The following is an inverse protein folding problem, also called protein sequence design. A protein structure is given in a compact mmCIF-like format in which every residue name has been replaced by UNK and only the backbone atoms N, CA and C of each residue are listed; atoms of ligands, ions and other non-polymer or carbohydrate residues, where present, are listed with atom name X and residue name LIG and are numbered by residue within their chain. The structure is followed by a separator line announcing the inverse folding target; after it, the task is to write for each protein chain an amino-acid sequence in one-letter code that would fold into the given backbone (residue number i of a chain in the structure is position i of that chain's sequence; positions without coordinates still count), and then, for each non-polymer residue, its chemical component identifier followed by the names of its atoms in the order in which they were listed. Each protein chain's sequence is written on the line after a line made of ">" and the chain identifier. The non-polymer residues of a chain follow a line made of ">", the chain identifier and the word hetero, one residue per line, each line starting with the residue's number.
data_IF_841852077928
#
_entry.id   IF_841852077928
#
_cell.length_a   1.000
_cell.length_b   1.000
_cell.length_c   1.000
_cell.angle_alpha   90.00
_cell.angle_beta   90.00
_cell.angle_gamma   90.00
#
_symmetry.space_group_name_H-M   'P 1'
#
loop_
_entity.id
_entity.type
_entity.pdbx_description
1 polymer ?
#
# COMPACT_ATOMS: atom_id res chain seq x y z
N UNK A 1 -13.47 -32.07 -5.90
CA UNK A 1 -12.25 -30.80 -6.41
C UNK A 1 -11.05 -30.77 -6.32
N UNK A 2 -9.97 -30.48 -7.10
CA UNK A 2 -8.83 -30.43 -6.85
C UNK A 2 -8.55 -28.74 -6.26
N UNK A 3 -7.70 -28.85 -4.55
CA UNK A 3 -7.52 -27.74 -4.22
C UNK A 3 -7.08 -26.27 -5.10
N UNK A 4 -7.49 -25.09 -4.84
CA UNK A 4 -7.14 -23.99 -5.87
C UNK A 4 -5.79 -23.28 -5.05
N UNK A 5 -5.39 -22.72 -5.92
CA UNK A 5 -4.30 -21.61 -4.94
C UNK A 5 -5.28 -20.23 -5.13
N UNK A 6 -4.51 -19.73 -3.95
CA UNK A 6 -5.09 -17.86 -3.55
C UNK A 6 -4.27 -16.83 -3.93
N UNK A 7 -3.88 -16.53 -4.85
CA UNK A 7 -2.92 -15.03 -4.69
C UNK A 7 -3.53 -13.72 -4.78
N UNK A 8 -3.23 -13.62 -3.40
CA UNK A 8 -3.71 -11.82 -3.31
C UNK A 8 -2.60 -11.12 -3.60
N UNK A 9 -2.92 -9.94 -4.43
CA UNK A 9 -2.02 -8.88 -4.81
C UNK A 9 -3.16 -7.93 -4.52
N UNK A 10 -2.61 -7.20 -3.56
CA UNK A 10 -2.87 -5.32 -2.93
C UNK A 10 -1.90 -4.26 -2.97
N UNK A 11 -2.53 -3.22 -3.59
CA UNK A 11 -1.52 -2.33 -3.81
C UNK A 11 -2.37 -1.08 -2.19
N UNK A 12 -1.62 -0.32 -2.04
CA UNK A 12 -2.02 0.61 -0.66
C UNK A 12 -2.12 2.60 -1.32
N UNK A 13 -3.29 2.54 -0.30
CA UNK A 13 -3.86 4.20 -1.45
C UNK A 13 -3.93 4.04 -2.88
N UNK A 14 -4.52 3.45 -3.52
CA UNK A 14 -4.50 3.71 -4.67
C UNK A 14 -6.57 3.82 -4.69
N UNK A 15 -6.20 5.57 -5.51
CA UNK A 15 -7.73 5.62 -6.25
C UNK A 15 -8.65 4.48 -7.06
N UNK A 16 -9.99 4.63 -7.10
CA UNK A 16 -10.67 3.61 -8.04
C UNK A 16 -10.54 3.35 -9.05
N UNK A 17 -10.31 5.14 -9.74
CA UNK A 17 -10.50 5.66 -11.29
C UNK A 17 -8.83 5.52 -11.62
N UNK A 18 -7.60 4.33 -11.19
CA UNK A 18 -6.92 4.49 -11.64
C UNK A 18 -6.13 3.12 -12.19
N UNK A 19 -7.01 2.57 -12.94
CA UNK A 19 -7.08 0.94 -13.84
C UNK A 19 -7.12 2.03 -15.19
N UNK A 20 -6.33 1.28 -16.12
CA UNK A 20 -6.43 1.83 -17.36
C UNK A 20 -8.00 1.27 -17.88
N UNK A 21 -8.56 0.51 -17.66
CA UNK A 21 -9.97 -0.14 -17.98
C UNK A 21 -10.96 0.93 -17.74
N UNK A 22 -10.47 1.79 -16.70
CA UNK A 22 -11.60 2.83 -16.17
C UNK A 22 -11.36 4.17 -16.69
N UNK A 23 -9.96 4.49 -16.78
CA UNK A 23 -9.23 5.76 -16.95
C UNK A 23 -8.10 5.54 -17.96
N UNK A 24 -8.35 6.27 -19.02
CA UNK A 24 -7.36 6.04 -20.58
C UNK A 24 -6.32 6.71 -20.35
N UNK A 25 -5.93 7.81 -19.39
CA UNK A 25 -4.69 8.41 -18.74
C UNK A 25 -3.75 7.78 -17.76
N UNK A 26 -4.06 6.65 -17.84
CA UNK A 26 -3.22 5.45 -16.40
C UNK A 26 -3.13 4.82 -17.46
N UNK A 27 -1.76 3.66 -17.41
CA UNK A 27 -1.32 2.70 -18.14
C UNK A 27 -1.28 1.60 -17.17
N UNK A 28 -1.66 0.49 -17.37
CA UNK A 28 -2.08 -0.63 -16.58
C UNK A 28 -2.41 -2.34 -17.14
N UNK A 29 -1.39 -2.19 -18.52
CA UNK A 29 -1.80 -3.48 -19.15
C UNK A 29 -1.97 -4.56 -18.57
N UNK A 30 -1.47 -4.36 -18.00
CA UNK A 30 -1.68 -6.06 -16.30
C UNK A 30 -2.75 -6.24 -16.03
N UNK A 31 -2.94 -4.98 -14.77
CA UNK A 31 -4.02 -5.25 -14.38
C UNK A 31 -5.35 -5.05 -14.98
N UNK A 32 -5.25 -4.70 -16.07
CA UNK A 32 -6.50 -4.56 -17.47
C UNK A 32 -6.30 -6.10 -17.96
N UNK A 33 -5.32 -6.70 -17.86
CA UNK A 33 -5.06 -8.34 -17.98
C UNK A 33 -6.00 -9.10 -17.73
N UNK A 34 -5.76 -8.84 -16.00
CA UNK A 34 -6.35 -9.69 -15.19
C UNK A 34 -7.89 -9.57 -14.84
N UNK A 35 -8.20 -8.03 -14.79
CA UNK A 35 -9.35 -7.63 -14.99
C UNK A 35 -10.69 -8.50 -16.80
N UNK A 36 -10.11 -8.34 -17.27
CA UNK A 36 -10.65 -8.65 -18.71
C UNK A 36 -10.46 -10.11 -18.82
N UNK A 37 -9.64 -11.20 -18.27
CA UNK A 37 -9.72 -12.58 -18.16
C UNK A 37 -10.65 -12.74 -17.00
N UNK A 38 -11.50 -12.07 -15.88
CA UNK A 38 -12.15 -12.13 -14.83
C UNK A 38 -12.90 -11.26 -14.75
N UNK A 39 -13.14 -11.04 -13.70
CA UNK A 39 -14.03 -10.26 -12.99
C UNK A 39 -13.85 -9.05 -12.83
N UNK A 40 -14.32 -7.49 -12.87
CA UNK A 40 -13.74 -6.81 -12.48
C UNK A 40 -15.68 -6.29 -11.73
N UNK A 41 -15.23 -5.13 -10.71
CA UNK A 41 -15.90 -5.05 -9.70
C UNK A 41 -15.74 -3.27 -9.62
N UNK A 42 -16.94 -2.87 -10.41
CA UNK A 42 -17.39 -1.06 -10.59
C UNK A 42 -17.20 -1.01 -8.96
N UNK A 43 -17.99 -1.31 -8.30
CA UNK A 43 -18.45 -1.00 -6.66
C UNK A 43 -18.32 -1.62 -5.52
N UNK A 44 -16.90 -1.62 -5.38
CA UNK A 44 -15.88 -2.07 -4.11
C UNK A 44 -15.77 -0.89 -2.93
N UNK A 45 -15.92 -1.07 -1.85
CA UNK A 45 -16.02 -0.57 -0.69
C UNK A 45 -14.52 -1.26 0.14
N UNK A 46 -13.87 -0.56 0.68
CA UNK A 46 -13.20 -0.90 2.29
C UNK A 46 -14.09 -0.43 3.35
N UNK A 47 -13.53 -1.06 4.42
CA UNK A 47 -14.42 -0.97 5.71
C UNK A 47 -13.85 0.27 6.36
N UNK A 48 -12.81 0.89 5.86
CA UNK A 48 -11.65 2.11 6.38
C UNK A 48 -11.05 2.54 5.98
N UNK A 49 -10.78 3.88 5.18
CA UNK A 49 -10.46 4.77 4.99
C UNK A 49 -8.73 4.70 5.03
N UNK A 50 -8.18 3.82 5.49
CA UNK A 50 -7.07 3.72 6.56
C UNK A 50 -6.36 2.27 6.78
N UNK A 51 -4.92 2.22 6.49
CA UNK A 51 -4.73 0.49 6.51
C UNK A 51 -4.86 0.21 7.49
N UNK A 52 -4.12 0.40 8.55
CA UNK A 52 -4.29 -0.61 9.57
C UNK A 52 -5.94 -1.75 9.38
N UNK A 53 -6.78 -0.64 9.82
CA UNK A 53 -7.87 -1.16 10.23
C UNK A 53 -8.77 -2.06 8.99
N UNK A 54 -8.54 -1.90 7.44
CA UNK A 54 -8.69 -2.42 6.44
C UNK A 54 -7.90 -3.64 6.01
N UNK A 55 -6.75 -3.96 6.67
CA UNK A 55 -6.04 -5.03 6.07
C UNK A 55 -6.28 -5.95 7.50
N UNK A 56 -6.46 -5.50 8.74
CA UNK A 56 -6.42 -6.19 9.78
C UNK A 56 -8.22 -7.12 9.52
N UNK A 57 -8.61 -5.87 9.05
CA UNK A 57 -10.50 -7.07 8.48
C UNK A 57 -10.05 -7.97 7.49
N UNK A 58 -9.17 -7.54 6.25
CA UNK A 58 -9.12 -8.84 5.56
C UNK A 58 -8.78 -9.70 6.07
N UNK A 59 -7.97 -10.00 6.78
CA UNK A 59 -6.59 -10.63 7.45
C UNK A 59 -7.94 -11.67 8.51
N UNK A 60 -8.70 -11.63 9.33
CA UNK A 60 -9.94 -11.72 9.69
C UNK A 60 -11.10 -11.84 9.40
N UNK A 61 -11.68 -11.01 8.25
CA UNK A 61 -12.99 -11.15 7.73
C UNK A 61 -14.12 -10.66 9.06
N UNK A 62 -13.64 -9.58 9.91
CA UNK A 62 -14.32 -8.73 10.75
C UNK A 62 -14.25 -7.30 10.56
N UNK A 63 -15.43 -6.75 11.07
CA UNK A 63 -14.75 -4.73 11.18
C UNK A 63 -14.23 -4.53 12.32
N UNK A 64 -13.34 -3.52 12.42
CA UNK A 64 -12.35 -3.16 13.04
C UNK A 64 -12.85 -3.11 14.52
N UNK A 65 -14.30 -2.44 14.79
CA UNK A 65 -14.70 -2.57 16.12
C UNK A 65 -14.64 -4.06 16.85
N UNK A 66 -14.39 -5.06 15.88
CA UNK A 66 -14.51 -6.59 16.20
C UNK A 66 -12.79 -6.84 16.45
N UNK A 67 -12.31 -6.85 15.56
CA UNK A 67 -10.57 -7.13 15.93
C UNK A 67 -10.26 -6.24 16.52
N UNK A 68 -10.45 -5.10 16.62
CA UNK A 68 -9.98 -4.10 17.52
C UNK A 68 -8.54 -3.17 17.43
N UNK A 69 -8.15 -2.76 16.21
CA UNK A 69 -7.55 -2.42 15.22
C UNK A 69 -8.09 -1.44 14.63
N UNK A 70 -8.67 -0.41 15.14
CA UNK A 70 -9.86 0.72 14.75
C UNK A 70 -9.27 2.20 14.19
N UNK A 71 -7.72 2.18 14.08
CA UNK A 71 -6.71 3.14 13.73
C UNK A 71 -5.34 2.83 13.13
N UNK A 72 -4.58 3.65 12.70
CA UNK A 72 -3.22 3.44 12.39
C UNK A 72 -2.05 2.90 13.52
N UNK A 73 -2.31 3.83 14.68
CA UNK A 73 -1.50 3.60 15.66
C UNK A 73 -1.95 2.59 16.95
N UNK A 74 -2.92 1.64 16.31
CA UNK A 74 -3.74 0.20 17.47
C UNK A 74 -3.02 -0.86 16.44
N UNK A 75 -2.60 -2.06 17.43
CA UNK A 75 -2.16 -3.09 17.36
C UNK A 75 -3.08 -4.48 17.20
N UNK A 76 -3.42 -5.04 15.91
CA UNK A 76 -4.38 -6.42 16.17
C UNK A 76 -3.50 -7.28 17.06
N UNK A 77 -4.52 -8.19 18.28
CA UNK A 77 -3.84 -9.20 19.15
C UNK A 77 -3.65 -10.52 18.06
N UNK A 78 -2.71 -11.00 18.35
CA UNK A 78 -2.16 -11.80 17.88
C UNK A 78 -2.74 -13.14 18.01
N UNK A 79 -3.91 -13.28 18.59
CA UNK A 79 -5.14 -13.75 19.33
C UNK A 79 -6.21 -14.11 18.50
N UNK A 80 -6.41 -12.91 17.56
CA UNK A 80 -7.62 -12.99 16.75
C UNK A 80 -7.39 -13.81 16.03
N UNK A 81 -8.34 -14.53 15.94
CA UNK A 81 -8.70 -15.30 14.53
C UNK A 81 -7.98 -14.87 13.29
N UNK A 82 -7.35 -15.47 12.53
CA UNK A 82 -7.35 -15.15 11.04
C UNK A 82 -7.67 -15.94 9.81
N UNK A 83 -7.86 -15.74 8.85
CA UNK A 83 -7.66 -16.08 7.76
C UNK A 83 -6.93 -17.56 7.15
N UNK A 84 -5.87 -17.31 7.69
CA UNK A 84 -4.44 -18.52 7.22
C UNK A 84 -4.67 -19.49 8.38
N UNK A 85 -5.50 -19.08 9.42
CA UNK A 85 -6.12 -20.31 10.58
C UNK A 85 -6.75 -21.68 9.68
N UNK A 86 -7.88 -20.75 8.88
CA UNK A 86 -8.76 -21.52 7.73
C UNK A 86 -7.53 -22.32 6.26
N UNK A 87 -6.85 -21.89 6.29
CA UNK A 87 -6.32 -21.95 5.04
C UNK A 87 -5.50 -23.54 5.77
N UNK A 88 -4.73 -23.24 6.71
CA UNK A 88 -4.33 -24.43 7.54
C UNK A 88 -5.05 -25.58 7.51
N UNK A 89 -6.18 -25.05 8.22
CA UNK A 89 -7.06 -26.47 8.49
C UNK A 89 -7.32 -27.32 7.35
N UNK A 90 -7.21 -26.45 6.11
CA UNK A 90 -6.89 -27.10 4.69
C UNK A 90 -5.75 -27.55 3.93
N UNK A 91 -4.51 -28.17 4.91
CA UNK A 91 -3.08 -28.04 4.35
C UNK A 91 -2.77 -27.00 2.79
N UNK A 92 -3.04 -25.71 3.15
CA UNK A 92 -2.17 -24.76 2.77
C UNK A 92 -1.04 -24.47 3.94
N UNK A 93 0.11 -23.55 2.70
CA UNK A 93 0.98 -22.84 3.17
C UNK A 93 0.65 -21.33 3.18
N UNK A 94 1.09 -20.60 4.09
CA UNK A 94 0.25 -19.56 3.67
C UNK A 94 1.88 -18.04 3.72
N UNK A 95 1.75 -17.00 3.07
CA UNK A 95 2.87 -16.37 3.16
C UNK A 95 3.16 -14.88 2.69
N UNK A 96 3.41 -14.31 2.98
CA UNK A 96 3.36 -12.56 3.05
C UNK A 96 4.56 -12.20 2.40
N UNK A 97 4.70 -11.30 1.12
CA UNK A 97 5.71 -10.55 0.59
C UNK A 97 5.15 -9.03 0.57
N UNK A 98 5.93 -8.29 1.08
CA UNK A 98 5.97 -6.48 1.67
C UNK A 98 5.08 -5.90 2.81
N UNK A 99 4.20 -5.07 2.44
CA UNK A 99 3.19 -4.27 3.96
C UNK A 99 2.68 -5.27 4.06
N UNK A 100 2.65 -5.47 5.56
CA UNK A 100 1.13 -6.14 6.61
C UNK A 100 0.74 -5.19 6.94
N UNK A 101 1.33 -3.95 8.18
CA UNK A 101 0.23 -2.98 8.96
C UNK A 101 -0.70 -3.50 9.64
N UNK A 102 -0.43 -4.71 10.27
CA UNK A 102 -1.16 -4.98 11.67
C UNK A 102 -0.51 -4.57 12.95
N UNK A 103 0.35 -3.87 13.09
CA UNK A 103 1.34 -3.43 13.70
C UNK A 103 1.60 -1.65 13.95
N UNK A 104 1.12 -0.73 15.16
CA UNK A 104 1.60 0.52 14.98
C UNK A 104 3.03 0.42 14.58
N UNK A 105 4.05 1.83 13.90
CA UNK A 105 5.34 1.92 13.56
C UNK A 105 5.91 2.24 14.68
N UNK A 106 5.38 2.63 16.19
CA UNK A 106 6.18 2.35 17.10
C UNK A 106 5.88 1.83 18.24
N UNK A 107 6.43 0.89 18.93
CA UNK A 107 6.80 -0.21 20.04
C UNK A 107 6.71 0.55 20.99
N UNK A 108 5.90 0.52 22.30
CA UNK A 108 6.07 0.50 23.41
C UNK A 108 6.53 -0.71 24.47
N UNK A 109 7.12 -0.83 25.83
CA UNK A 109 7.18 -1.99 26.37
C UNK A 109 6.10 -2.68 26.71
N UNK A 110 4.95 -2.44 26.76
CA UNK A 110 3.55 -2.56 26.66
C UNK A 110 3.14 -3.59 25.79
N UNK A 111 3.00 -2.90 24.47
CA UNK A 111 3.06 -3.33 22.98
C UNK A 111 3.96 -3.13 22.19
N UNK A 112 4.77 -4.25 22.28
CA UNK A 112 5.92 -4.58 21.37
C UNK A 112 5.72 -4.69 19.49
N UNK A 113 6.17 -3.84 19.03
CA UNK A 113 6.07 -4.23 17.65
C UNK A 113 6.92 -4.32 16.45
N UNK A 114 6.49 -5.06 16.15
CA UNK A 114 7.71 -6.22 14.53
C UNK A 114 7.69 -5.13 13.48
N UNK A 115 6.77 -4.08 13.51
CA UNK A 115 6.61 -3.68 11.82
C UNK A 115 7.23 -1.45 12.72
N UNK A 116 7.44 -2.12 13.62
CA UNK A 116 8.02 -0.57 14.02
C UNK A 116 8.91 0.17 14.95
N UNK A 117 9.81 0.97 14.78
CA UNK A 117 11.26 1.01 16.09
C UNK A 117 10.83 0.80 17.16
N UNK A 118 12.19 0.22 17.34
CA UNK A 118 13.25 -0.03 17.09
C UNK A 118 13.74 -0.95 16.71
N UNK A 119 12.85 -1.80 16.19
CA UNK A 119 12.94 -3.29 15.90
C UNK A 119 12.81 -2.99 14.31
N UNK A 120 12.45 -2.29 13.32
CA UNK A 120 12.32 -2.43 12.03
C UNK A 120 13.70 -2.03 11.46
N UNK A 121 14.76 -1.54 12.38
CA UNK A 121 16.33 -0.97 11.75
C UNK A 121 17.32 -2.29 12.39
N UNK A 122 16.29 -3.38 13.06
CA UNK A 122 17.29 -4.38 13.58
C UNK A 122 17.51 -5.80 12.48
N UNK A 123 18.51 -5.25 11.31
CA UNK A 123 18.66 -6.27 10.33
C UNK A 123 19.31 -7.61 10.86
N UNK A 124 20.04 -7.60 12.10
CA UNK A 124 20.45 -8.83 12.30
C UNK A 124 19.24 -9.64 12.59
N UNK A 125 18.09 -9.21 13.64
CA UNK A 125 16.91 -9.99 13.99
C UNK A 125 15.88 -10.37 12.86
N UNK A 126 16.29 -9.28 11.69
CA UNK A 126 15.25 -9.50 10.31
C UNK A 126 15.97 -10.84 9.70
N UNK A 127 17.42 -10.84 9.84
CA UNK A 127 17.92 -11.95 8.70
C UNK A 127 17.93 -13.27 9.60
N UNK A 128 17.37 -13.68 10.78
CA UNK A 128 17.02 -14.51 11.24
C UNK A 128 15.39 -15.08 11.18
N UNK A 129 14.79 -13.95 11.09
CA UNK A 129 12.93 -14.14 11.06
C UNK A 129 12.49 -14.46 9.55
N UNK A 130 11.57 -15.27 9.60
CA UNK A 130 10.62 -15.51 8.38
C UNK A 130 9.55 -15.60 8.88
N UNK A 131 9.16 -16.02 9.93
CA UNK A 131 7.57 -15.99 11.13
C UNK A 131 7.66 -16.86 11.86
N UNK A 132 7.05 -16.98 12.11
CA UNK A 132 5.27 -17.12 11.78
C UNK A 132 5.12 -15.63 12.33
N UNK A 133 3.78 -14.85 11.47
CA UNK A 133 3.77 -13.49 11.73
C UNK A 133 2.13 -13.70 11.36
N UNK A 134 1.21 -13.44 12.41
CA UNK A 134 -0.37 -13.80 12.05
C UNK A 134 -0.65 -14.59 11.42
N UNK A 135 -0.40 -15.97 11.84
CA UNK A 135 -0.69 -17.08 11.12
C UNK A 135 -0.36 -17.25 9.24
N UNK A 136 0.75 -16.12 9.03
CA UNK A 136 1.37 -16.85 7.44
C UNK A 136 2.68 -17.89 8.38
N UNK A 137 2.72 -18.38 7.79
CA UNK A 137 4.31 -19.44 8.04
C UNK A 137 5.63 -18.42 7.35
N UNK A 138 5.50 -18.15 6.06
CA UNK A 138 6.34 -17.16 6.00
C UNK A 138 5.94 -15.56 5.61
N UNK A 139 6.22 -14.83 6.18
CA UNK A 139 6.93 -13.32 5.68
C UNK A 139 7.94 -12.81 6.09
N UNK A 140 7.83 -11.80 4.25
CA UNK A 140 9.15 -11.09 4.21
C UNK A 140 8.27 -9.98 4.60
N UNK A 141 8.73 -8.79 5.22
CA UNK A 141 8.38 -7.53 5.30
C UNK A 141 8.74 -6.44 5.01
N UNK A 142 8.41 -5.46 4.35
CA UNK A 142 8.66 -4.15 3.81
C UNK A 142 7.70 -3.22 4.99
N UNK A 143 7.67 -2.55 5.73
CA UNK A 143 6.91 -0.84 6.10
C UNK A 143 6.85 0.38 4.66
N UNK A 144 7.89 0.68 4.49
CA UNK A 144 8.77 2.01 4.18
C UNK A 144 7.67 2.64 2.97
N UNK A 145 7.44 3.83 3.14
CA UNK A 145 6.86 4.15 1.57
C UNK A 145 7.75 5.26 1.22
N UNK A 146 9.02 5.16 0.50
CA UNK A 146 9.86 5.85 0.38
C UNK A 146 10.88 6.92 1.53
N UNK A 147 9.95 6.68 2.32
CA UNK A 147 10.51 7.69 3.63
C UNK A 147 11.36 7.04 4.73
N UNK A 148 12.48 7.79 4.90
CA UNK A 148 13.85 6.93 5.64
C UNK A 148 13.34 5.86 7.29
N UNK A 149 12.23 6.54 7.70
CA UNK A 149 11.76 5.92 9.10
C UNK A 149 11.09 4.65 8.95
N UNK A 150 10.61 4.59 7.66
CA UNK A 150 9.78 3.35 7.66
C UNK A 150 10.39 2.17 6.87
N UNK A 151 11.96 2.69 5.99
CA UNK A 151 12.92 1.52 5.10
C UNK A 151 13.67 0.83 6.29
N UNK A 152 13.38 -0.49 6.17
CA UNK A 152 14.71 -1.82 7.18
C UNK A 152 13.60 -3.37 6.58
N UNK A 153 13.91 -3.61 7.83
CA UNK A 153 12.87 -5.15 7.40
C UNK A 153 13.62 -5.72 6.12
N UNK A 154 12.98 -6.88 5.62
CA UNK A 154 13.78 -7.87 4.54
C UNK A 154 13.77 -6.82 3.60
N UNK A 155 13.67 -5.68 3.16
CA UNK A 155 13.76 -4.98 1.94
C UNK A 155 15.16 -4.71 2.05
N UNK A 156 15.35 -3.96 3.26
CA UNK A 156 16.76 -3.84 3.63
C UNK A 156 18.27 -4.71 3.40
N UNK A 157 17.64 -6.17 4.36
CA UNK A 157 18.56 -7.09 3.50
C UNK A 157 18.65 -7.85 2.27
N UNK A 158 18.08 -7.39 1.21
CA UNK A 158 17.64 -7.17 0.01
C UNK A 158 18.48 -6.19 -0.79
N UNK A 159 18.48 -5.27 -0.30
CA UNK A 159 18.96 -4.06 -0.97
C UNK A 159 20.35 -4.31 -0.94
N UNK A 160 21.00 -4.89 0.86
CA UNK A 160 22.02 -5.38 0.75
C UNK A 160 22.86 -6.15 0.22
N UNK A 161 22.08 -7.82 -0.12
CA UNK A 161 22.22 -8.59 -0.82
C UNK A 161 22.37 -8.06 -2.62
N UNK A 162 21.61 -7.04 -3.08
CA UNK A 162 22.44 -6.88 -4.10
C UNK A 162 23.41 -5.49 -4.30
N UNK A 163 24.53 -5.56 -3.11
CA UNK A 163 25.17 -4.75 -3.27
C UNK A 163 25.00 -3.19 -2.23
N UNK A 164 23.94 -2.89 -2.41
CA UNK A 164 23.38 -1.69 -1.77
C UNK A 164 23.43 -1.14 -0.37
N UNK A 165 24.94 -1.47 0.30
CA UNK A 165 24.76 -1.21 1.88
C UNK A 165 24.59 -0.16 2.52
N UNK A 166 24.62 1.42 1.35
CA UNK A 166 24.04 2.88 1.84
C UNK A 166 22.95 3.27 1.95
N UNK A 167 22.15 1.99 1.40
CA UNK A 167 20.77 2.28 0.62
C UNK A 167 19.74 3.67 1.59
N UNK A 168 20.26 3.95 2.67
CA UNK A 168 19.33 4.92 3.86
C UNK A 168 19.65 6.25 2.10
N UNK A 169 20.54 6.64 1.92
CA UNK A 169 21.05 7.61 0.80
C UNK A 169 19.65 8.07 0.16
N UNK A 170 18.80 6.54 0.12
CA UNK A 170 17.53 6.86 -1.23
C UNK A 170 16.18 6.91 -0.48
N UNK A 171 16.17 6.77 1.03
CA UNK A 171 14.89 7.21 1.56
C UNK A 171 15.55 8.55 2.25
N UNK A 172 13.99 9.83 2.33
CA UNK A 172 14.08 11.12 2.75
C UNK A 172 13.13 11.36 4.17
N UNK A 173 14.13 11.85 5.17
CA UNK A 173 13.05 12.31 6.05
C UNK A 173 12.26 13.03 5.85
N UNK A 174 10.53 12.60 5.35
CA UNK A 174 9.51 13.59 5.00
C UNK A 174 8.86 14.32 5.58
N UNK A 175 8.29 13.57 7.11
CA UNK A 175 7.27 14.62 7.35
C UNK A 175 8.05 14.59 9.12
N UNK A 176 8.34 15.74 9.48
CA UNK A 176 8.03 16.21 10.74
C UNK A 176 7.25 15.51 12.05
N UNK A 177 6.07 15.12 11.52
CA UNK A 177 5.31 14.19 12.71
C UNK A 177 5.93 13.04 12.13
N UNK A 178 6.83 12.27 11.42
CA UNK A 178 6.86 10.65 11.33
C UNK A 178 8.02 10.31 11.74
N UNK A 179 9.06 11.31 12.38
CA UNK A 179 10.68 11.29 12.94
C UNK A 179 10.49 10.64 14.14
N UNK A 180 11.22 9.42 13.83
CA UNK A 180 11.62 8.69 15.17
C UNK A 180 12.56 8.90 16.16
N UNK A 181 12.74 8.92 17.10
CA UNK A 181 13.90 8.89 18.16
C UNK A 181 14.82 8.62 17.31
N UNK A 182 16.24 9.82 17.11
CA UNK A 182 16.93 8.78 17.01
C UNK A 182 17.65 9.22 15.27
N UNK A 183 16.60 9.14 14.65
CA UNK A 183 16.49 9.75 12.77
C UNK A 183 17.55 10.81 12.82
N UNK A 184 18.97 10.27 11.75
CA UNK A 184 20.08 10.83 11.58
C UNK A 184 19.98 11.61 10.07
N UNK A 185 18.66 11.82 9.31
CA UNK A 185 18.53 12.46 8.67
C UNK A 185 17.88 14.19 8.52
N UNK A 186 18.02 14.51 9.50
CA UNK A 186 17.34 15.65 10.54
C UNK A 186 17.83 17.04 9.74
N UNK A 187 18.53 16.79 8.51
CA UNK A 187 19.19 17.77 7.34
C UNK A 187 18.32 17.95 5.56
N UNK A 188 17.69 16.88 5.30
CA UNK A 188 17.05 16.65 4.20
C UNK A 188 15.76 17.91 4.37
N UNK A 189 15.21 17.69 3.02
CA UNK A 189 14.62 18.94 2.48
C UNK A 189 13.36 18.60 3.06
N UNK A 190 12.17 19.42 3.18
CA UNK A 190 10.90 19.04 3.56
C UNK A 190 10.26 18.63 2.52
N UNK A 191 9.79 17.19 1.94
CA UNK A 191 8.93 17.09 0.49
C UNK A 191 7.56 17.24 0.83
N UNK A 192 6.54 17.69 0.03
CA UNK A 192 5.36 17.65 0.34
C UNK A 192 5.08 16.44 -0.44
N UNK A 193 4.16 15.58 0.40
CA UNK A 193 4.32 14.25 -0.18
C UNK A 193 3.10 14.18 -1.17
N UNK A 194 2.18 14.96 -1.23
CA UNK A 194 1.28 14.89 -2.44
C UNK A 194 1.67 15.44 -3.70
N UNK A 195 2.81 16.66 -3.64
CA UNK A 195 2.90 17.61 -4.88
C UNK A 195 3.66 16.01 -5.85
N UNK A 196 4.57 15.11 -5.13
CA UNK A 196 5.50 14.26 -5.69
C UNK A 196 6.61 15.07 -6.12
N UNK A 197 7.67 13.75 -6.47
CA UNK A 197 8.98 14.28 -7.47
C UNK A 197 9.48 13.07 -7.91
N UNK A 198 10.53 13.14 -8.63
CA UNK A 198 11.38 12.05 -9.37
C UNK A 198 12.08 11.24 -7.68
N UNK A 199 12.36 10.15 -8.41
CA UNK A 199 12.79 9.33 -6.73
C UNK A 199 14.51 9.19 -7.35
N UNK A 200 15.72 9.51 -6.43
CA UNK A 200 16.47 9.18 -7.32
C UNK A 200 17.21 7.41 -6.94
N UNK A 201 16.13 6.61 -6.43
CA UNK A 201 16.99 5.11 -6.36
C UNK A 201 17.02 4.72 -7.83
N UNK A 202 17.73 3.90 -8.24
CA UNK A 202 17.81 3.19 -9.18
C UNK A 202 16.22 1.99 -9.08
N UNK A 203 15.79 1.86 -10.22
CA UNK A 203 14.58 0.73 -10.64
C UNK A 203 15.11 0.02 -10.22
N UNK A 204 15.95 -1.27 -10.47
CA UNK A 204 16.59 -2.56 -10.33
C UNK A 204 16.15 -2.39 -8.30
N UNK A 205 17.01 -1.22 -7.57
CA UNK A 205 16.35 -1.48 -6.09
C UNK A 205 15.07 -1.06 -5.45
N UNK A 206 14.15 -0.85 -6.29
CA UNK A 206 12.56 -0.52 -5.68
C UNK A 206 12.29 -1.18 -5.32
N UNK A 207 11.07 -1.07 -4.13
CA UNK A 207 10.76 -2.17 -3.30
C UNK A 207 9.16 -2.65 -4.26
N UNK A 208 8.86 -2.45 -5.14
CA UNK A 208 7.91 -3.08 -6.04
C UNK A 208 8.73 -4.24 -6.90
N UNK A 209 10.61 -3.94 -7.26
CA UNK A 209 11.21 -4.79 -7.82
C UNK A 209 11.17 -5.96 -6.80
N UNK A 210 11.62 -5.65 -5.63
CA UNK A 210 11.59 -6.80 -4.28
C UNK A 210 10.28 -7.40 -4.43
N UNK A 211 9.46 -6.81 -3.99
CA UNK A 211 7.84 -7.43 -3.95
C UNK A 211 8.07 -8.47 -5.09
N UNK A 212 7.80 -8.15 -6.15
CA UNK A 212 8.08 -9.01 -7.64
C UNK A 212 8.86 -10.25 -7.83
N UNK A 213 10.30 -9.96 -7.16
CA UNK A 213 11.61 -11.21 -7.28
C UNK A 213 10.91 -12.29 -5.85
N UNK A 214 10.57 -11.47 -4.84
CA UNK A 214 10.55 -12.70 -3.79
C UNK A 214 8.83 -12.77 -4.31
N UNK A 215 8.03 -12.42 -4.31
CA UNK A 215 6.95 -12.98 -4.97
C UNK A 215 7.32 -14.24 -5.57
N UNK A 216 7.50 -14.46 -6.58
CA UNK A 216 8.10 -15.26 -7.33
C UNK A 216 8.85 -16.39 -7.09
N UNK A 217 9.96 -15.97 -6.07
CA UNK A 217 10.54 -17.15 -5.29
C UNK A 217 9.74 -17.87 -4.68
N UNK A 218 9.09 -17.34 -4.30
CA UNK A 218 7.83 -18.18 -3.43
C UNK A 218 6.60 -18.78 -3.93
N UNK A 219 6.69 -18.67 -5.21
CA UNK A 219 5.71 -19.14 -5.82
C UNK A 219 6.33 -20.55 -6.58
N UNK A 220 8.17 -20.41 -6.43
CA UNK A 220 8.54 -21.48 -7.30
C UNK A 220 8.69 -22.61 -6.28
N UNK A 221 9.11 -21.84 -4.88
CA UNK A 221 9.39 -22.66 -3.78
C UNK A 221 7.70 -23.82 -3.59
N UNK A 222 6.47 -22.88 -3.60
CA UNK A 222 5.41 -23.75 -3.71
C UNK A 222 5.35 -24.92 -4.72
N UNK A 223 5.49 -24.47 -5.69
CA UNK A 223 6.09 -25.23 -7.11
C UNK A 223 6.32 -26.38 -7.33
N UNK A 224 7.37 -26.23 -6.23
CA UNK A 224 9.08 -27.80 -6.31
C UNK A 224 8.32 -28.37 -5.01
N UNK A 225 7.51 -27.91 -4.06
CA UNK A 225 6.66 -28.79 -2.45
C UNK A 225 5.91 -29.44 -3.28
N UNK A 226 4.88 -28.34 -4.22
CA UNK A 226 3.83 -29.11 -4.38
C UNK A 226 2.58 -28.52 -3.74
N UNK A 227 2.64 -28.02 -2.91
CA UNK A 227 1.69 -27.63 -1.70
C UNK A 227 0.80 -26.43 -2.32
N UNK A 228 -0.21 -26.49 -1.90
CA UNK A 228 -1.43 -25.45 -2.36
C UNK A 228 -0.67 -24.49 -1.29
N UNK A 229 -1.54 -22.82 -1.67
CA UNK A 229 -1.15 -21.92 -0.84
C UNK A 229 -1.83 -20.68 -0.92
N UNK A 230 -1.48 -20.21 0.38
CA UNK A 230 -2.26 -18.74 0.10
C UNK A 230 -0.99 -17.78 0.09
N UNK A 231 -1.10 -16.97 -0.76
CA UNK A 231 0.36 -16.10 -0.77
C UNK A 231 -0.54 -14.56 -1.28
N UNK A 232 0.37 -13.78 -0.06
CA UNK A 232 -0.25 -12.45 -0.36
C UNK A 232 0.92 -11.33 -0.68
N UNK A 233 1.05 -10.68 -1.77
CA UNK A 233 2.11 -9.74 -2.65
C UNK A 233 1.08 -8.50 -2.02
N UNK A 234 1.73 -7.99 -1.28
CA UNK A 234 1.47 -6.39 -0.67
C UNK A 234 2.23 -5.47 -0.84
N UNK A 235 1.82 -4.91 -2.61
CA UNK A 235 2.41 -3.67 -2.62
C UNK A 235 2.78 -2.47 -1.94
N UNK A 236 3.47 -1.51 -2.12
CA UNK A 236 3.54 -0.32 -1.29
C UNK A 236 3.11 1.10 -2.20
N UNK A 237 3.26 0.84 -3.25
CA UNK A 237 2.43 1.57 -4.17
C UNK A 237 1.35 2.04 -4.13
N UNK A 238 0.52 2.79 -4.55
CA UNK A 238 1.13 4.59 -4.92
C UNK A 238 0.95 4.91 -3.09
N UNK A 239 1.04 4.30 -2.52
CA UNK A 239 1.07 5.30 -1.03
C UNK A 239 1.54 6.26 -1.23
N UNK A 240 1.38 7.66 -0.53
CA UNK A 240 2.18 9.24 -0.50
C UNK A 240 3.71 8.85 0.38
N UNK A 241 4.93 9.01 0.36
CA UNK A 241 5.14 10.64 -0.80
C UNK A 241 4.89 10.02 -2.33
N UNK A 242 4.73 10.54 -3.41
CA UNK A 242 4.57 10.20 -4.39
C UNK A 242 5.96 10.34 -5.05
N UNK A 243 6.95 9.26 -5.27
CA UNK A 243 7.81 9.53 -5.61
C UNK A 243 7.94 7.94 -6.57
N UNK A 244 8.87 8.07 -7.51
CA UNK A 244 9.10 6.89 -8.70
C UNK A 244 10.51 7.74 -9.26
N UNK A 245 10.83 6.56 -9.98
CA UNK A 245 12.63 6.81 -10.47
C UNK A 245 11.44 7.07 -12.13
N UNK A 246 12.91 7.72 -12.56
CA UNK A 246 12.77 7.56 -14.42
C UNK A 246 12.62 6.42 -14.77
N UNK A 247 11.76 5.88 -15.74
CA UNK A 247 11.47 6.72 -16.68
C UNK A 247 10.33 7.13 -16.16
N UNK A 248 9.35 6.81 -15.13
CA UNK A 248 7.98 6.59 -14.88
C UNK A 248 7.62 8.11 -14.34
N UNK A 249 8.94 8.69 -13.62
CA UNK A 249 8.19 10.14 -12.73
C UNK A 249 8.26 11.29 -13.89
N UNK A 250 8.75 10.89 -15.58
CA UNK A 250 8.52 12.17 -16.28
C UNK A 250 7.53 11.42 -17.35
N UNK A 251 6.75 10.12 -17.10
CA UNK A 251 5.80 9.90 -18.03
C UNK A 251 4.89 10.17 -18.65
N UNK A 252 3.83 10.60 -17.54
CA UNK A 252 2.68 11.20 -17.49
C UNK A 252 2.81 13.45 -17.25
N UNK A 253 2.32 13.52 -18.76
CA UNK A 253 2.66 15.20 -18.69
C UNK A 253 1.58 15.89 -18.18
N UNK A 254 1.83 16.57 -17.03
CA UNK A 254 1.31 17.40 -16.04
C UNK A 254 -0.13 18.47 -16.46
N UNK A 255 0.56 18.66 -17.96
CA UNK A 255 -0.54 19.59 -18.14
C UNK A 255 -1.62 18.69 -19.33
N UNK A 256 -1.50 17.59 -19.33
CA UNK A 256 -2.70 16.39 -20.05
C UNK A 256 -3.52 15.96 -18.96
N UNK A 257 -2.78 15.48 -17.24
CA UNK A 257 -3.82 15.21 -16.79
C UNK A 257 -5.13 15.43 -16.07
N UNK A 258 -6.40 14.75 -15.85
CA UNK A 258 -7.22 15.67 -15.41
C UNK A 258 -7.34 16.09 -13.92
N UNK A 259 -7.06 17.45 -13.89
CA UNK A 259 -7.56 17.64 -12.12
C UNK A 259 -9.21 17.75 -11.61
N UNK A 260 -9.38 16.97 -10.71
CA UNK A 260 -10.85 16.92 -10.61
C UNK A 260 -11.36 19.15 -9.68
N UNK A 261 -12.47 19.36 -9.65
CA UNK A 261 -12.56 20.58 -9.63
C UNK A 261 -13.46 20.54 -8.05
N UNK A 262 -12.99 21.64 -7.38
CA UNK A 262 -13.40 22.09 -6.55
C UNK A 262 -15.10 22.83 -6.54
N UNK A 263 -15.99 22.39 -6.27
CA UNK A 263 -17.16 22.36 -6.06
C UNK A 263 -17.50 23.65 -5.39
N UNK A 264 -18.01 24.54 -5.80
CA UNK A 264 -18.36 26.03 -4.64
C UNK A 264 -19.42 25.25 -3.69
N UNK A 265 -19.57 25.65 -2.41
CA UNK A 265 -20.38 25.17 -1.51
C UNK A 265 -20.60 23.87 -1.47
N UNK A 266 -20.15 22.85 -1.96
CA UNK A 266 -19.94 21.29 -1.51
C UNK A 266 -19.84 20.84 -0.23
N UNK A 267 -19.38 21.55 0.52
CA UNK A 267 -19.24 21.09 2.23
C UNK A 267 -20.14 22.04 2.99
N UNK A 268 -21.04 22.76 2.48
CA UNK A 268 -22.71 23.66 3.13
C UNK A 268 -23.20 22.93 4.26
N UNK A 269 -23.90 21.64 3.75
CA UNK A 269 -24.12 20.52 4.26
C UNK A 269 -23.82 19.69 4.85
N UNK A 270 -23.01 19.20 5.27
CA UNK A 270 -21.66 18.30 5.49
C UNK A 270 -21.17 18.92 6.95
N UNK A 271 -20.81 18.16 8.09
CA UNK A 271 -20.70 17.73 9.21
C UNK A 271 -19.79 18.82 9.32
N UNK A 272 -19.50 19.72 10.42
CA UNK A 272 -18.41 20.55 10.21
C UNK A 272 -17.20 20.76 10.09
N UNK A 273 -16.80 19.53 10.53
CA UNK A 273 -15.35 18.96 10.24
C UNK A 273 -14.57 18.78 9.18
N UNK A 274 -15.86 18.80 8.15
CA UNK A 274 -15.61 18.86 6.70
C UNK A 274 -15.21 20.15 6.21
N UNK A 275 -16.06 20.62 6.38
CA UNK A 275 -15.12 22.84 6.72
C UNK A 275 -13.85 22.97 6.90
N UNK A 276 -13.49 22.11 7.84
CA UNK A 276 -12.14 22.51 8.98
C UNK A 276 -10.89 22.20 7.43
N UNK A 277 -11.35 20.68 6.95
CA UNK A 277 -10.61 20.34 5.87
C UNK A 277 -9.63 21.41 4.58
N UNK A 278 -10.67 22.58 4.50
CA UNK A 278 -10.41 23.39 3.81
C UNK A 278 -9.51 24.69 4.23
N UNK A 279 -9.43 24.26 5.99
CA UNK A 279 -8.52 25.40 6.24
C UNK A 279 -6.97 25.46 5.84
N UNK A 280 -6.38 26.63 6.04
CA UNK A 280 -4.73 26.46 6.57
C UNK A 280 -3.98 26.38 7.58
N UNK A 281 -4.18 25.57 8.37
CA UNK A 281 -4.27 25.85 9.51
C UNK A 281 -5.78 25.14 10.59
N UNK A 282 -6.02 23.69 10.23
CA UNK A 282 -7.21 23.63 10.68
C UNK A 282 -6.84 22.81 12.00
N UNK A 283 -8.41 23.18 13.02
CA UNK A 283 -8.45 23.00 14.36
C UNK A 283 -9.17 21.85 14.47
N UNK A 284 -8.62 20.69 14.47
CA UNK A 284 -9.52 19.19 14.62
C UNK A 284 -9.72 18.99 16.23
N UNK A 285 -9.37 19.65 17.42
CA UNK A 285 -9.23 19.67 18.64
C UNK A 285 -10.41 18.90 19.21
N UNK A 286 -11.60 19.75 18.55
CA UNK A 286 -13.08 19.36 19.48
C UNK A 286 -13.54 18.17 18.59
N UNK A 287 -12.77 17.23 17.95
CA UNK A 287 -12.98 15.92 17.14
C UNK A 287 -12.67 14.77 17.78
N UNK A 288 -11.45 15.06 18.17
CA UNK A 288 -10.16 13.90 19.22
C UNK A 288 -10.66 13.18 20.17
N UNK A 289 -10.67 12.41 20.44
CA UNK A 289 -10.53 11.52 21.84
C UNK A 289 -9.48 11.18 22.28
N UNK A 290 -7.99 11.34 21.69
CA UNK A 290 -6.30 11.04 22.15
C UNK A 290 -5.78 12.12 22.38
N UNK A 291 -4.91 12.41 23.00
CA UNK A 291 -4.33 13.66 22.87
C UNK A 291 -2.42 13.65 22.21
N UNK A 292 -2.94 12.58 21.15
CA UNK A 292 -1.38 12.29 20.60
C UNK A 292 -1.54 12.36 19.17
N UNK A 293 -2.42 12.65 18.54
CA UNK A 293 -2.44 12.57 16.73
C UNK A 293 -2.29 14.05 16.36
N UNK A 294 -1.29 14.24 15.60
CA UNK A 294 -1.10 15.63 15.05
C UNK A 294 -1.26 15.54 13.47
N UNK A 295 -1.72 14.23 12.68
CA UNK A 295 -1.44 13.75 11.48
C UNK A 295 -3.16 13.78 10.87
N UNK A 296 -3.18 14.72 10.43
CA UNK A 296 -4.43 15.05 9.41
C UNK A 296 -3.87 14.53 8.04
N UNK A 297 -4.44 13.68 7.67
CA UNK A 297 -4.34 13.27 6.57
C UNK A 297 -5.27 14.06 5.14
N UNK A 298 -4.46 14.44 3.77
CA UNK A 298 -5.87 15.15 3.13
C UNK A 298 -6.26 16.49 3.45
N UNK A 299 -5.35 17.19 4.76
CA UNK A 299 -6.11 18.31 5.17
C UNK A 299 -5.24 19.48 4.55
N UNK A 300 -5.60 20.89 3.72
CA UNK A 300 -4.95 21.83 3.35
C UNK A 300 -4.60 21.65 1.76
N UNK A 301 -4.87 20.91 1.36
CA UNK A 301 -4.49 20.47 0.12
C UNK A 301 -5.20 21.45 -1.19
N UNK A 302 -6.16 21.81 -0.82
CA UNK A 302 -6.64 23.08 -1.58
C UNK A 302 -6.20 24.14 -1.80
N UNK A 303 -5.42 24.42 -0.70
CA UNK A 303 -4.19 25.43 -0.86
C UNK A 303 -3.33 25.49 -2.20
N UNK A 304 -2.64 24.28 -2.68
CA UNK A 304 -1.96 24.01 -3.58
C UNK A 304 -2.43 24.29 -5.19
N UNK A 305 -1.64 25.00 -5.84
CA UNK A 305 -1.71 25.54 -7.42
C UNK A 305 -2.40 24.32 -8.16
N UNK A 306 -2.86 24.36 -9.29
CA UNK A 306 -3.47 23.59 -10.06
C UNK A 306 -2.23 22.86 -10.92
N UNK A 307 -0.57 23.56 -10.77
CA UNK A 307 0.02 22.83 -11.22
C UNK A 307 0.99 21.82 -10.44
N UNK A 308 0.59 22.07 -9.45
CA UNK A 308 1.18 21.56 -8.11
C UNK A 308 -0.10 19.65 -7.51
N UNK A 309 -1.08 20.50 -7.87
CA UNK A 309 -2.16 19.31 -8.09
C UNK A 309 -1.83 17.98 -9.82
N UNK A 310 -1.62 18.96 -10.25
CA UNK A 310 -1.46 17.79 -11.31
C UNK A 310 -0.35 17.35 -11.75
N UNK A 311 0.96 18.03 -11.12
CA UNK A 311 2.02 17.15 -10.91
C UNK A 311 2.01 16.00 -9.83
N UNK A 312 0.90 16.25 -8.62
CA UNK A 312 1.17 15.20 -8.19
C UNK A 312 0.46 13.39 -8.61
N UNK A 313 -0.95 13.94 -9.70
CA UNK A 313 -1.66 13.02 -10.28
C UNK A 313 -0.59 12.48 -11.21
N UNK A 314 0.17 13.41 -11.93
CA UNK A 314 1.00 12.26 -12.64
C UNK A 314 2.16 11.89 -12.82
N UNK A 315 2.66 12.08 -11.08
CA UNK A 315 3.71 11.51 -10.61
C UNK A 315 2.93 10.20 -9.79
N UNK A 316 1.54 10.31 -9.32
CA UNK A 316 1.07 8.56 -8.88
C UNK A 316 0.63 7.65 -10.03
N UNK A 317 0.50 8.28 -11.18
CA UNK A 317 -0.10 7.28 -12.46
C UNK A 317 1.44 6.95 -13.07
N UNK A 318 2.96 7.13 -12.83
CA UNK A 318 3.75 6.81 -13.10
C UNK A 318 4.04 5.78 -12.07
N UNK A 319 3.87 5.99 -10.24
CA UNK A 319 4.11 4.89 -9.87
C UNK A 319 3.09 3.76 -9.94
N UNK A 320 1.99 3.83 -10.45
CA UNK A 320 0.94 2.98 -10.47
C UNK A 320 1.51 2.15 -12.37
N UNK A 321 2.04 3.01 -12.34
CA UNK A 321 2.44 2.04 -13.95
C UNK A 321 3.68 1.01 -13.93
N UNK A 322 4.19 1.86 -12.59
CA UNK A 322 5.57 0.58 -12.60
C UNK A 322 5.09 -0.31 -12.10
N UNK A 323 4.12 -0.27 -10.44
CA UNK A 323 3.61 -1.59 -10.11
C UNK A 323 2.77 -2.31 -11.16
N UNK A 324 2.36 -1.85 -11.72
CA UNK A 324 1.61 -2.84 -12.65
C UNK A 324 2.24 -3.38 -13.44
N UNK A 325 3.49 -3.39 -13.85
CA UNK A 325 5.16 -3.89 -14.81
C UNK A 325 5.13 -4.68 -13.89
N UNK A 326 5.12 -4.94 -12.32
CA UNK A 326 5.87 -5.82 -11.61
C UNK A 326 4.59 -6.75 -11.07
N UNK A 327 4.04 -6.49 -11.28
CA UNK A 327 2.56 -7.40 -11.13
C UNK A 327 2.21 -8.37 -12.30
N UNK A 328 3.05 -7.38 -13.07
CA UNK A 328 2.66 -8.29 -14.72
C UNK A 328 3.84 -9.34 -14.93
N UNK A 329 5.06 -9.04 -14.14
CA UNK A 329 6.34 -10.17 -13.96
C UNK A 329 5.46 -11.15 -13.14
N UNK A 330 4.71 -10.81 -12.21
CA UNK A 330 4.15 -12.26 -10.77
C UNK A 330 3.18 -12.75 -12.30
N UNK A 331 2.01 -12.43 -12.67
CA UNK A 331 1.66 -12.88 -13.00
C UNK A 331 1.93 -13.92 -14.81
N UNK A 332 3.38 -13.08 -14.89
CA UNK A 332 3.85 -14.41 -15.98
C UNK A 332 4.41 -15.51 -15.55
N UNK A 333 4.96 -15.34 -14.17
CA UNK A 333 5.58 -16.79 -13.57
C UNK A 333 4.12 -17.33 -13.05
N UNK A 334 3.12 -16.63 -12.50
CA UNK A 334 2.38 -17.84 -12.72
C UNK A 334 2.13 -18.94 -14.22
N UNK A 335 1.83 -18.14 -15.12
CA UNK A 335 1.84 -18.36 -16.48
C UNK A 335 3.22 -19.79 -16.68
N UNK A 336 4.48 -19.57 -16.48
CA UNK A 336 5.50 -20.07 -16.44
C UNK A 336 5.60 -21.17 -15.39
N UNK A 337 4.84 -21.13 -14.51
CA UNK A 337 5.02 -22.36 -13.29
C UNK A 337 3.92 -23.44 -14.17
N UNK A 338 3.15 -22.97 -14.90
CA UNK A 338 2.18 -23.64 -14.81
C UNK A 338 1.05 -24.02 -13.71
N UNK A 339 0.87 -22.84 -13.37
CA UNK A 339 -0.09 -22.82 -12.41
C UNK A 339 -1.24 -21.70 -12.18
N UNK A 340 -1.63 -21.22 -13.41
CA UNK A 340 -2.48 -20.01 -13.56
C UNK A 340 -3.79 -20.41 -13.68
N UNK A 341 -4.10 -21.74 -14.01
CA UNK A 341 -5.27 -22.35 -14.37
C UNK A 341 -5.78 -22.95 -13.07
N UNK A 342 -4.85 -23.28 -11.75
CA UNK A 342 -5.15 -23.42 -10.52
C UNK A 342 -4.91 -22.11 -9.69
N UNK A 343 -5.12 -20.90 -9.63
CA UNK A 343 -4.49 -20.27 -8.88
C UNK A 343 -5.54 -19.10 -9.23
N UNK A 344 -6.68 -19.01 -8.60
CA UNK A 344 -7.56 -17.40 -7.80
C UNK A 344 -6.84 -16.69 -7.67
N UNK A 345 -6.61 -15.63 -8.58
CA UNK A 345 -5.80 -14.12 -8.74
C UNK A 345 -6.76 -13.46 -8.25
N UNK A 346 -6.37 -12.67 -7.00
CA UNK A 346 -7.62 -11.42 -6.11
C UNK A 346 -6.41 -10.00 -6.34
N UNK A 347 -7.07 -8.90 -6.88
CA UNK A 347 -6.47 -7.42 -6.97
C UNK A 347 -7.18 -6.70 -6.06
N UNK A 348 -6.50 -5.80 -5.18
CA UNK A 348 -7.50 -4.49 -4.65
C UNK A 348 -7.07 -4.09 -4.06
N UNK A 349 -6.85 -2.53 -3.29
CA UNK A 349 -6.71 -1.11 -2.74
C UNK A 349 -6.78 -1.99 -1.50
N UNK A 350 -6.19 -1.32 -0.23
CA UNK A 350 -6.75 -0.91 1.02
C UNK A 350 -7.48 -0.13 1.46
N UNK A 351 -7.32 1.01 0.19
CA UNK A 351 -8.14 2.32 0.50
C UNK A 351 -7.89 2.95 -0.50
N UNK A 352 -8.41 3.79 -0.94
CA UNK A 352 -8.02 5.29 -2.31
C UNK A 352 -6.92 6.30 -1.42
N UNK A 353 -7.66 7.33 -2.45
CA UNK A 353 -6.78 8.60 -2.37
C UNK A 353 -7.89 10.10 -2.64
N UNK A 354 -7.73 10.76 -2.32
CA UNK A 354 -8.96 11.86 -2.91
C UNK A 354 -8.38 12.36 -4.02
N UNK A 355 -7.07 12.01 -4.13
CA UNK A 355 -6.15 12.75 -5.63
C UNK A 355 -6.44 13.83 -6.19
N UNK A 356 -7.02 15.23 -5.50
CA UNK A 356 -7.47 16.39 -5.59
C UNK A 356 -8.82 16.52 -5.72
N UNK A 357 -9.46 15.11 -5.46
CA UNK A 357 -10.94 15.76 -5.55
C UNK A 357 -11.63 16.77 -4.02
N UNK A 358 -12.45 17.34 -3.97
CA UNK A 358 -12.78 17.88 -2.95
C UNK A 358 -11.83 18.84 -2.27
N UNK A 359 -10.50 19.23 -3.46
CA UNK A 359 -9.39 19.74 -2.97
C UNK A 359 -8.56 19.73 -1.55
N UNK A 360 -8.62 17.87 -1.27
CA UNK A 360 -8.02 17.04 -1.03
C UNK A 360 -7.02 16.03 -1.21
N UNK A 361 -5.93 15.55 -0.70
CA UNK A 361 -5.32 14.70 -1.25
C UNK A 361 -5.04 13.60 0.15
N UNK A 362 -4.64 12.56 -0.55
CA UNK A 362 -3.95 11.58 0.45
C UNK A 362 -5.21 10.70 1.14
N UNK A 363 -5.26 10.77 2.27
CA UNK A 363 -6.72 10.21 2.86
C UNK A 363 -7.54 10.87 4.33
N UNK A 364 -8.57 10.71 4.88
CA UNK A 364 -8.53 11.37 5.73
C UNK A 364 -9.97 11.00 6.68
N UNK A 365 -9.97 12.24 7.16
CA UNK A 365 -11.37 12.29 7.75
C UNK A 365 -12.58 12.53 7.44
N UNK A 366 -12.60 12.95 5.80
CA UNK A 366 -13.95 13.29 5.13
C UNK A 366 -13.98 11.57 4.37
N UNK A 367 -15.20 11.17 4.74
CA UNK A 367 -15.80 9.86 4.12
C UNK A 367 -16.11 10.37 2.59
N UNK A 368 -15.72 10.60 1.89
CA UNK A 368 -15.86 10.55 0.37
C UNK A 368 -15.80 9.09 -0.59
N UNK A 369 -16.42 8.66 -1.53
CA UNK A 369 -16.08 7.64 -2.69
C UNK A 369 -14.47 7.31 -2.44
N UNK A 370 -13.80 8.73 -2.92
CA UNK A 370 -12.64 8.58 -3.26
C UNK A 370 -11.29 7.75 -2.24
N UNK A 371 -11.85 7.78 -1.22
CA UNK A 371 -11.11 7.26 -0.43
C UNK A 371 -12.03 5.70 0.12
N UNK A 372 -12.97 5.33 0.29
CA UNK A 372 -13.82 4.10 0.36
C UNK A 372 -13.83 2.80 -1.08
N UNK A 373 -14.20 3.66 -1.91
CA UNK A 373 -13.83 2.90 -3.39
C UNK A 373 -12.57 2.36 -3.72
N UNK A 374 -12.43 1.37 -3.73
CA UNK A 374 -11.41 0.96 -4.49
C UNK A 374 -11.21 0.13 -6.00
N UNK A 375 -9.95 0.10 -6.25
CA UNK A 375 -10.27 -1.05 -7.63
C UNK A 375 -10.05 -2.67 -6.99
N UNK A 376 -11.02 -3.55 -7.77
CA UNK A 376 -11.01 -4.14 -7.23
C UNK A 376 -11.23 -5.70 -8.73
N UNK A 377 -10.27 -6.63 -8.80
CA UNK A 377 -10.74 -7.17 -9.96
C UNK A 377 -10.28 -8.58 -9.52
N UNK A 378 -10.29 -9.78 -10.07
CA UNK A 378 -10.63 -11.15 -9.68
C UNK A 378 -10.81 -12.16 -10.71
N UNK A 379 -9.93 -12.47 -10.89
CA UNK A 379 -9.71 -14.29 -11.64
C UNK A 379 -8.93 -14.99 -11.58
N UNK A 380 -9.40 -16.17 -12.58
CA UNK A 380 -8.12 -17.29 -13.13
C UNK A 380 -7.76 -16.60 -14.53
N UNK A 381 -6.90 -16.90 -14.57
CA UNK A 381 -5.77 -16.56 -15.67
C UNK A 381 -5.71 -17.12 -16.93
N UNK A 382 -6.77 -18.20 -16.77
CA UNK A 382 -7.61 -19.14 -18.04
C UNK A 382 -7.78 -17.90 -19.28
N UNK A 383 -7.49 -18.76 -20.78
CA UNK A 383 -7.60 -18.17 -21.26
C UNK A 383 -9.09 -17.90 -21.82
N UNK A 384 -9.80 -16.95 -21.84
CA UNK A 384 -11.73 -17.07 -22.41
C UNK A 384 -11.63 -17.72 -23.69
N UNK A 385 -11.76 -18.85 -23.90
CA UNK A 385 -12.13 -19.51 -24.96
C UNK A 385 -13.13 -19.46 -26.18
#
# INVERSE_FOLDING_TARGET
>A
MSKRNVLFITSDQQHWLTLGLNNPEVHTPNLDRLARRGVCFDNAYTVNPTCTPTRCSWLTGMYPSQHGAYSLGTKMLESVPTVNDEFHQHDYKTALVGKAHFQPLLGTPEFPTLEGYPLLHDLEFWRNFRGPFYGFDKAEMARNHADESHAGQHYALWMESKGCKDWRKYFVSNVESQRVPGDQLSDSPRVRPEVGTAWDIPEELHYDVWIAERTNAMLEEFKQSGDNFFLWASFLDPHSPYFVPEPYASMYDPAKVTVPEIVPGELDDKPPHFALTQQKNPDFSAYRTDEGSNMLHGASCQLRSREEKARGIAIMYGMITMMDKYIGKILDKLDELGLTENTLVVFTSDHGDYLGAHGLFLKGVAPFEEVYRVPFARGFLKDAG
#
